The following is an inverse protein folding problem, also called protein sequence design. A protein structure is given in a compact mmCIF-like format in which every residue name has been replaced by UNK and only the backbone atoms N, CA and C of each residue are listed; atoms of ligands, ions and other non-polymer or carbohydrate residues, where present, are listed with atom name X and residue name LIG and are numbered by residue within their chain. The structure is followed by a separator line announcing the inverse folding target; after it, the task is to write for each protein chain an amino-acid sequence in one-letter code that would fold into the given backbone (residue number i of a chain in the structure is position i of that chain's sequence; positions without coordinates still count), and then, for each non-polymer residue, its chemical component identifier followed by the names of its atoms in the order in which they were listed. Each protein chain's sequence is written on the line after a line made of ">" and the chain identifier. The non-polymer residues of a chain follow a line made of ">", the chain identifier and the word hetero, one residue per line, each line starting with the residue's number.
data_IF_783028755357
#
_entry.id   IF_783028755357
#
_cell.length_a   1.000
_cell.length_b   1.000
_cell.length_c   1.000
_cell.angle_alpha   90.00
_cell.angle_beta   90.00
_cell.angle_gamma   90.00
#
_symmetry.space_group_name_H-M   'P 1'
#
loop_
_entity.id
_entity.type
_entity.pdbx_description
1 polymer ?
#
# COMPACT_ATOMS: atom_id res chain seq x y z
N UNK A 1 7.38 32.40 23.54
CA UNK A 1 8.94 31.47 22.62
C UNK A 1 9.07 30.51 23.81
N UNK A 2 8.34 28.84 23.93
CA UNK A 2 8.74 27.69 24.91
C UNK A 2 10.16 27.86 24.17
N UNK A 3 10.73 27.42 25.08
CA UNK A 3 12.62 27.56 24.95
C UNK A 3 13.39 26.51 24.67
N UNK A 4 13.67 26.32 23.40
CA UNK A 4 14.21 24.93 22.86
C UNK A 4 14.97 24.22 23.61
N UNK A 5 15.64 24.72 24.23
CA UNK A 5 16.21 24.19 25.97
C UNK A 5 15.68 23.31 26.79
N UNK A 6 14.72 23.97 27.10
CA UNK A 6 13.86 23.24 28.20
C UNK A 6 13.02 22.10 27.73
N UNK A 7 12.63 22.51 25.97
CA UNK A 7 12.33 21.46 25.60
C UNK A 7 13.31 19.81 24.99
N UNK A 8 14.30 20.30 25.23
CA UNK A 8 15.71 19.31 24.96
C UNK A 8 15.59 18.19 26.35
N UNK A 9 15.85 19.52 27.28
CA UNK A 9 16.27 19.12 28.88
C UNK A 9 14.60 17.93 28.84
N UNK A 10 13.48 18.24 28.55
CA UNK A 10 12.36 17.29 29.20
C UNK A 10 12.33 15.84 28.33
N UNK A 11 13.06 16.11 26.87
CA UNK A 11 12.87 15.11 26.10
C UNK A 11 14.15 14.97 24.87
N UNK A 12 15.19 14.26 25.85
CA UNK A 12 16.45 14.28 25.44
C UNK A 12 16.83 13.37 24.24
N UNK A 13 15.24 12.18 24.24
CA UNK A 13 15.66 11.05 23.52
C UNK A 13 15.11 11.59 21.90
N UNK A 14 14.18 11.85 21.88
CA UNK A 14 13.68 12.71 20.78
C UNK A 14 14.50 13.56 20.08
N UNK A 15 14.99 14.14 20.59
CA UNK A 15 16.20 15.65 19.93
C UNK A 15 17.60 14.84 19.53
N UNK A 16 17.85 13.71 20.21
CA UNK A 16 18.90 12.63 19.83
C UNK A 16 18.50 12.19 18.32
N UNK A 17 16.81 11.97 18.09
CA UNK A 17 16.95 10.96 17.42
C UNK A 17 16.58 11.67 15.97
N UNK A 18 16.42 13.28 15.89
CA UNK A 18 16.18 14.15 15.25
C UNK A 18 17.38 14.64 14.68
N UNK A 19 18.14 14.55 15.28
CA UNK A 19 19.38 15.37 15.04
C UNK A 19 20.47 14.07 14.27
N UNK A 20 20.08 12.41 14.84
CA UNK A 20 20.70 11.24 14.01
C UNK A 20 20.19 11.14 12.20
N UNK A 21 18.24 11.39 12.73
CA UNK A 21 17.94 11.25 11.41
C UNK A 21 18.05 12.49 10.60
N UNK A 22 18.31 13.89 10.74
CA UNK A 22 18.66 15.01 10.31
C UNK A 22 20.71 14.82 9.72
N UNK A 23 21.42 14.43 10.20
CA UNK A 23 22.33 14.07 10.05
C UNK A 23 23.10 13.06 9.02
N UNK A 24 22.16 11.87 9.18
CA UNK A 24 21.85 10.85 7.98
C UNK A 24 20.94 11.57 6.94
N UNK A 25 20.09 12.55 6.47
CA UNK A 25 19.67 12.92 5.70
C UNK A 25 20.48 13.95 4.81
N UNK A 26 21.35 14.55 6.01
CA UNK A 26 22.16 15.27 5.24
C UNK A 26 23.45 14.34 4.32
N UNK A 27 23.94 13.63 4.89
CA UNK A 27 25.04 12.90 4.52
C UNK A 27 24.18 11.80 3.46
N UNK A 28 23.46 11.46 3.63
CA UNK A 28 22.55 10.86 2.20
C UNK A 28 22.94 12.19 1.06
N UNK A 29 22.04 13.18 1.37
CA UNK A 29 21.69 14.28 0.17
C UNK A 29 22.87 14.60 -0.02
N UNK A 30 24.19 14.75 0.81
CA UNK A 30 25.51 15.51 0.26
C UNK A 30 26.18 14.07 -0.77
N UNK A 31 25.98 12.90 -0.55
CA UNK A 31 25.98 11.57 -0.77
C UNK A 31 25.86 11.25 -2.36
N UNK A 32 24.62 11.58 -2.37
CA UNK A 32 23.17 11.55 -3.68
C UNK A 32 23.93 12.33 -4.55
N UNK A 33 23.88 14.18 -4.11
CA UNK A 33 24.39 14.68 -5.03
C UNK A 33 26.32 15.02 -5.64
N UNK A 34 27.12 14.41 -4.38
CA UNK A 34 28.15 13.57 -5.15
C UNK A 34 28.21 13.19 -6.27
N UNK A 35 27.07 12.01 -5.71
CA UNK A 35 27.22 10.79 -7.02
C UNK A 35 26.74 11.36 -8.48
N UNK A 36 26.06 12.25 -8.33
CA UNK A 36 25.25 12.62 -9.63
C UNK A 36 26.10 13.74 -10.54
N UNK A 37 27.27 14.35 -9.99
CA UNK A 37 28.02 14.90 -10.37
C UNK A 37 28.76 14.16 -10.66
N UNK A 38 29.37 13.24 -10.31
CA UNK A 38 30.70 12.23 -10.78
C UNK A 38 29.88 11.12 -11.79
N UNK A 39 28.82 11.05 -11.99
CA UNK A 39 28.00 10.00 -13.01
C UNK A 39 26.95 10.25 -13.38
N UNK A 40 27.44 10.20 -15.00
CA UNK A 40 25.87 10.61 -16.12
C UNK A 40 25.13 9.64 -15.83
N UNK A 41 24.23 9.54 -14.52
CA UNK A 41 23.25 8.60 -14.65
C UNK A 41 21.92 9.04 -15.42
N UNK A 42 21.17 7.89 -15.70
CA UNK A 42 20.03 7.86 -16.50
C UNK A 42 19.37 8.35 -15.51
N UNK A 43 18.32 9.49 -15.81
CA UNK A 43 16.77 9.80 -15.15
C UNK A 43 16.29 8.72 -14.80
N UNK A 44 16.01 7.35 -15.00
CA UNK A 44 15.55 6.67 -14.36
C UNK A 44 16.19 5.82 -12.80
N UNK A 45 17.78 5.83 -13.28
CA UNK A 45 18.55 5.42 -11.74
C UNK A 45 18.78 6.49 -11.01
N UNK A 46 18.48 7.51 -11.16
CA UNK A 46 18.05 9.31 -10.68
C UNK A 46 17.43 8.66 -9.62
N UNK A 47 15.82 8.58 -10.05
CA UNK A 47 14.76 7.81 -9.76
C UNK A 47 14.77 6.90 -8.67
N UNK A 48 15.15 5.62 -9.05
CA UNK A 48 15.05 4.84 -8.24
C UNK A 48 15.93 5.13 -6.93
N UNK A 49 17.11 5.79 -7.14
CA UNK A 49 18.12 6.15 -5.76
C UNK A 49 16.89 7.10 -4.65
N UNK A 50 16.68 8.34 -5.34
CA UNK A 50 15.82 9.05 -4.96
C UNK A 50 14.74 8.35 -4.40
N UNK A 51 13.91 7.47 -4.61
CA UNK A 51 12.58 6.79 -3.98
C UNK A 51 13.20 5.94 -2.92
N UNK A 52 14.00 5.35 -3.10
CA UNK A 52 15.10 4.26 -1.68
C UNK A 52 15.60 5.15 -0.68
N UNK A 53 15.97 6.30 -1.40
CA UNK A 53 16.64 7.08 0.14
C UNK A 53 15.37 7.96 0.79
N UNK A 54 14.36 8.57 0.23
CA UNK A 54 13.63 9.30 0.34
C UNK A 54 12.73 8.61 1.26
N UNK A 55 12.13 7.20 0.91
CA UNK A 55 11.22 6.65 1.18
C UNK A 55 11.66 5.52 2.74
N UNK A 56 12.91 5.15 2.03
CA UNK A 56 13.29 4.96 3.43
C UNK A 56 13.81 5.79 4.38
N UNK A 57 14.13 7.10 4.43
CA UNK A 57 13.87 8.33 5.18
C UNK A 57 12.40 8.53 6.25
N UNK A 58 11.87 8.50 5.26
CA UNK A 58 10.29 8.57 5.57
C UNK A 58 10.04 7.22 6.40
N UNK A 59 9.72 6.00 5.71
CA UNK A 59 10.14 4.95 6.68
C UNK A 59 10.31 4.85 8.07
N UNK A 60 11.49 5.61 8.14
CA UNK A 60 12.12 5.29 9.83
C UNK A 60 11.48 6.36 10.38
N UNK A 61 11.15 8.11 9.55
CA UNK A 61 10.31 9.16 10.26
C UNK A 61 8.79 9.00 10.88
N UNK A 62 8.35 8.26 9.89
CA UNK A 62 6.59 7.26 10.02
C UNK A 62 6.73 6.43 11.62
N UNK A 63 6.24 6.93 12.12
CA UNK A 63 6.18 5.93 13.35
C UNK A 63 5.40 4.51 13.03
N UNK A 64 5.83 3.40 13.89
CA UNK A 64 5.21 2.24 13.98
C UNK A 64 3.51 2.45 13.77
N UNK A 65 2.86 1.29 12.38
CA UNK A 65 1.67 1.42 12.35
C UNK A 65 0.62 3.25 12.20
N UNK A 66 1.27 4.22 12.37
CA UNK A 66 0.85 5.12 11.77
C UNK A 66 0.09 5.90 10.65
N UNK A 67 1.08 4.93 9.71
CA UNK A 67 -0.11 5.37 8.46
C UNK A 67 -1.51 5.20 8.13
N UNK A 68 -2.35 5.72 7.74
CA UNK A 68 -3.83 5.54 7.55
C UNK A 68 -3.81 4.17 7.37
N UNK A 69 -4.80 3.45 8.23
CA UNK A 69 -5.20 1.55 7.92
C UNK A 69 -3.86 0.98 8.29
N UNK A 70 -2.86 1.48 8.51
CA UNK A 70 -1.57 0.61 8.67
C UNK A 70 -1.51 -0.62 9.61
N UNK A 71 -2.31 -0.90 10.38
CA UNK A 71 -2.83 -1.91 11.49
C UNK A 71 -3.55 -2.98 10.75
N UNK A 72 -4.72 -3.03 9.63
CA UNK A 72 -5.65 -3.70 8.49
C UNK A 72 -4.41 -4.21 7.71
N UNK A 73 -3.55 -3.26 7.06
CA UNK A 73 -2.62 -4.21 6.42
C UNK A 73 -1.31 -4.97 6.65
N UNK A 74 -1.16 -4.33 8.20
CA UNK A 74 -0.17 -5.11 8.76
C UNK A 74 -0.19 -6.41 8.52
N UNK A 75 -1.42 -6.85 9.47
CA UNK A 75 -2.65 -7.88 9.52
C UNK A 75 -2.51 -8.34 8.05
N UNK A 76 -2.80 -7.77 7.03
CA UNK A 76 -3.27 -8.19 5.89
C UNK A 76 -1.83 -9.04 5.32
N UNK A 77 -0.72 -8.18 5.13
CA UNK A 77 0.40 -8.88 4.97
C UNK A 77 0.98 -10.07 5.76
N UNK A 78 0.50 -9.95 7.19
CA UNK A 78 0.83 -11.25 8.22
C UNK A 78 0.25 -11.99 7.83
N UNK A 79 -1.31 -12.48 7.11
CA UNK A 79 -1.44 -13.63 6.91
C UNK A 79 -1.37 -14.12 6.00
N UNK A 80 -0.82 -13.08 4.63
CA UNK A 80 -0.37 -13.47 3.45
C UNK A 80 0.74 -14.07 3.69
N UNK A 81 1.74 -13.82 4.53
CA UNK A 81 3.52 -13.99 4.84
C UNK A 81 2.73 -15.35 5.53
N UNK A 82 1.76 -15.93 6.21
CA UNK A 82 1.28 -16.83 6.95
C UNK A 82 1.30 -18.47 5.71
N UNK A 83 0.90 -17.86 5.12
CA UNK A 83 0.22 -18.58 4.06
C UNK A 83 1.47 -19.12 3.14
N UNK A 84 2.56 -17.81 3.08
CA UNK A 84 3.74 -18.49 2.08
C UNK A 84 4.70 -18.74 2.98
N UNK A 85 4.62 -19.61 4.48
CA UNK A 85 5.04 -20.27 5.07
C UNK A 85 4.73 -21.02 5.49
N UNK A 86 3.85 -21.56 4.69
CA UNK A 86 2.83 -22.82 4.86
C UNK A 86 2.30 -23.23 6.06
N UNK A 87 1.60 -22.15 6.65
CA UNK A 87 0.86 -22.00 7.95
C UNK A 87 -0.66 -21.75 7.95
N UNK A 88 -1.30 -22.32 6.71
CA UNK A 88 -2.34 -21.73 6.36
C UNK A 88 -3.56 -22.82 6.97
N UNK A 89 -3.40 -23.56 7.19
CA UNK A 89 -3.75 -24.47 7.71
C UNK A 89 -4.65 -24.46 9.17
N UNK A 90 -3.84 -23.58 9.58
CA UNK A 90 -4.54 -22.97 11.46
C UNK A 90 -4.09 -21.39 11.08
N UNK A 91 -4.61 -20.64 10.28
CA UNK A 91 -4.17 -19.25 9.90
C UNK A 91 -5.75 -18.39 10.84
N UNK A 92 -6.27 -19.27 10.99
CA UNK A 92 -7.92 -18.28 12.16
C UNK A 92 -8.46 -19.07 13.00
N UNK A 93 -8.70 -19.16 14.17
CA UNK A 93 -9.66 -19.63 15.07
C UNK A 93 -11.09 -20.02 14.77
N UNK A 94 -11.59 -20.71 15.57
CA UNK A 94 -13.14 -20.75 15.53
C UNK A 94 -13.75 -19.44 15.24
N UNK A 95 -13.44 -18.39 15.88
CA UNK A 95 -13.97 -17.19 15.71
C UNK A 95 -13.88 -16.11 14.87
N UNK A 96 -12.72 -17.14 13.80
CA UNK A 96 -12.05 -15.98 12.56
C UNK A 96 -11.16 -15.45 12.86
N UNK A 97 -10.55 -15.02 14.06
CA UNK A 97 -9.18 -14.14 14.83
C UNK A 97 -8.00 -14.69 13.91
N UNK A 98 -7.42 -13.82 13.46
CA UNK A 98 -5.92 -14.33 12.58
C UNK A 98 -4.95 -14.78 13.97
N UNK A 99 -4.45 -16.13 13.59
CA UNK A 99 -3.11 -16.32 14.62
C UNK A 99 -2.22 -15.67 14.04
N UNK A 100 -1.59 -14.91 15.08
CA UNK A 100 0.06 -14.18 15.08
C UNK A 100 0.95 -14.71 15.87
N UNK A 101 1.96 -14.45 16.29
CA UNK A 101 2.63 -14.22 17.49
C UNK A 101 2.73 -13.45 18.33
N UNK A 102 2.62 -14.24 19.78
CA UNK A 102 2.76 -13.66 21.09
C UNK A 102 3.06 -12.10 21.07
N UNK A 103 4.16 -12.06 20.39
CA UNK A 103 4.80 -10.71 20.24
C UNK A 103 4.50 -9.66 19.62
N UNK A 104 3.43 -10.43 18.77
CA UNK A 104 3.22 -9.54 17.76
C UNK A 104 1.29 -9.26 18.05
N UNK A 105 0.92 -9.70 19.48
CA UNK A 105 -0.42 -9.67 20.00
C UNK A 105 -0.39 -7.75 20.39
N UNK A 106 0.29 -7.50 20.87
CA UNK A 106 0.06 -6.15 21.22
C UNK A 106 -0.52 -4.97 19.81
N UNK A 107 -0.33 -5.33 18.80
CA UNK A 107 -0.98 -4.93 17.81
C UNK A 107 -2.27 -4.25 17.85
N UNK A 108 -3.24 -5.08 18.85
CA UNK A 108 -4.45 -4.37 19.39
C UNK A 108 -4.46 -3.39 20.32
N UNK A 109 -3.11 -3.59 20.78
CA UNK A 109 -2.84 -2.43 21.94
C UNK A 109 -2.86 -0.87 21.24
N UNK A 110 -2.29 -0.74 20.19
CA UNK A 110 -1.61 0.00 19.52
C UNK A 110 -2.77 0.97 18.69
N UNK A 111 -4.01 0.06 18.21
CA UNK A 111 -5.00 0.61 17.79
C UNK A 111 -6.21 1.52 18.91
N UNK A 112 -5.61 1.27 19.76
CA UNK A 112 -6.59 1.78 20.75
C UNK A 112 -8.17 1.33 21.10
N UNK A 113 -8.14 0.02 20.42
CA UNK A 113 -9.00 -1.06 20.90
C UNK A 113 -9.76 -0.92 22.26
N UNK A 114 -10.75 -0.42 22.41
CA UNK A 114 -11.51 -0.40 23.54
C UNK A 114 -11.75 0.89 24.30
N UNK A 115 -10.80 1.89 23.88
CA UNK A 115 -11.26 3.48 24.04
C UNK A 115 -11.27 4.07 22.60
N UNK A 116 -12.71 4.75 22.76
CA UNK A 116 -12.92 5.19 21.45
C UNK A 116 -12.32 6.95 21.49
N UNK A 117 -11.90 7.39 22.67
CA UNK A 117 -11.35 8.54 22.79
C UNK A 117 -9.73 8.82 22.12
N UNK A 118 -9.04 7.42 21.79
CA UNK A 118 -7.81 7.53 21.66
C UNK A 118 -7.66 6.58 20.22
N UNK A 119 -8.36 6.41 19.69
CA UNK A 119 -8.89 6.15 18.18
C UNK A 119 -9.43 7.02 17.31
N UNK A 120 -8.71 7.55 16.43
CA UNK A 120 -8.53 8.45 15.56
C UNK A 120 -8.93 7.52 13.67
N UNK A 121 -9.70 8.13 13.25
CA UNK A 121 -9.95 8.41 11.69
C UNK A 121 -8.77 8.00 10.96
N UNK A 122 -7.74 8.78 11.64
CA UNK A 122 -7.05 8.70 10.36
C UNK A 122 -5.79 8.13 11.15
N UNK A 123 -5.28 7.47 12.04
CA UNK A 123 -4.11 7.05 12.55
C UNK A 123 -3.90 6.70 13.63
N UNK A 124 -3.30 6.23 14.27
CA UNK A 124 -2.83 6.65 15.53
C UNK A 124 -2.05 7.69 16.15
N UNK A 125 -3.23 7.92 17.43
CA UNK A 125 -1.60 9.33 18.05
C UNK A 125 -0.49 8.55 18.85
N UNK A 126 0.31 8.99 18.09
CA UNK A 126 1.70 9.29 18.31
C UNK A 126 1.77 10.10 20.07
N UNK A 127 2.23 8.40 20.55
CA UNK A 127 2.20 9.05 22.27
C UNK A 127 4.28 8.25 22.48
N UNK A 128 4.77 9.19 23.78
CA UNK A 128 5.86 8.89 24.18
C UNK A 128 5.76 7.53 24.40
N UNK A 129 5.34 7.13 25.38
CA UNK A 129 5.19 5.36 25.33
C UNK A 129 5.80 4.77 23.89
N UNK A 130 5.02 4.27 23.09
CA UNK A 130 5.34 4.06 21.45
C UNK A 130 6.59 4.52 21.19
N UNK A 131 7.14 5.48 21.50
CA UNK A 131 8.46 6.04 20.75
C UNK A 131 9.34 5.54 21.83
N UNK A 132 9.92 5.79 23.02
CA UNK A 132 10.56 4.86 24.11
C UNK A 132 10.28 3.19 23.70
N UNK A 133 8.81 2.23 23.54
CA UNK A 133 9.25 1.16 23.26
C UNK A 133 10.07 0.82 21.42
N UNK A 134 9.75 1.99 20.28
CA UNK A 134 10.22 1.57 19.25
C UNK A 134 12.26 1.87 19.89
N UNK A 135 12.30 2.31 20.73
CA UNK A 135 14.04 2.72 21.00
C UNK A 135 14.48 1.31 21.86
N UNK A 136 13.42 0.66 22.23
CA UNK A 136 14.26 -0.26 23.28
C UNK A 136 13.91 -1.73 22.41
N UNK A 137 13.17 -2.06 21.34
CA UNK A 137 12.97 -2.66 20.24
C UNK A 137 14.41 -3.52 20.26
N UNK A 138 13.89 -4.62 20.28
CA UNK A 138 15.07 -6.42 19.49
C UNK A 138 14.72 -5.70 18.34
N UNK A 139 16.30 -6.37 17.22
CA UNK A 139 16.31 -6.94 16.04
C UNK A 139 15.44 -8.37 15.89
N UNK A 140 15.41 -9.53 17.14
CA UNK A 140 15.09 -10.26 17.42
C UNK A 140 13.98 -10.02 18.06
N UNK A 141 12.64 -11.55 17.91
CA UNK A 141 11.75 -11.55 19.07
C UNK A 141 12.01 -12.21 20.03
N UNK A 142 11.35 -11.64 21.25
CA UNK A 142 11.90 -12.19 22.69
C UNK A 142 11.13 -13.07 23.12
N UNK A 143 9.51 -12.80 22.36
CA UNK A 143 8.54 -14.02 23.07
C UNK A 143 8.51 -14.97 21.67
N UNK A 144 8.05 -15.98 22.93
CA UNK A 144 7.66 -17.46 21.67
C UNK A 144 6.08 -17.80 22.45
N UNK A 145 5.72 -18.42 21.37
CA UNK A 145 3.93 -18.99 21.90
C UNK A 145 3.33 -18.40 20.42
N UNK A 146 1.59 -18.08 20.03
CA UNK A 146 1.16 -17.60 19.68
C UNK A 146 0.23 -17.32 20.02
N UNK A 147 -0.51 -16.23 19.85
CA UNK A 147 -1.96 -15.56 20.37
C UNK A 147 -2.92 -15.38 19.00
N UNK A 148 -3.56 -14.31 18.96
CA UNK A 148 -4.72 -14.31 17.87
C UNK A 148 -5.22 -12.42 18.09
N UNK A 149 -5.25 -11.81 16.88
CA UNK A 149 -6.03 -10.57 16.60
C UNK A 149 -7.11 -10.22 16.44
N UNK A 150 -7.96 -9.85 17.15
CA UNK A 150 -9.37 -9.06 16.93
C UNK A 150 -9.69 -8.31 14.74
N UNK A 151 -8.31 -7.86 14.63
CA UNK A 151 -7.98 -7.12 13.14
C UNK A 151 -8.42 -8.06 12.17
N UNK A 152 -8.90 -7.79 11.27
CA UNK A 152 -9.26 -8.74 10.37
C UNK A 152 -8.98 -8.25 9.04
N UNK A 153 -8.25 -9.41 7.89
CA UNK A 153 -7.48 -8.54 6.98
C UNK A 153 -8.08 -8.09 5.63
N UNK A 154 -7.87 -7.09 4.83
CA UNK A 154 -8.88 -6.53 4.14
C UNK A 154 -9.24 -7.40 2.94
N UNK A 155 -10.20 -7.37 2.23
CA UNK A 155 -10.55 -7.91 1.51
C UNK A 155 -10.44 -7.45 0.21
N UNK A 156 -8.99 -7.77 -0.32
CA UNK A 156 -8.12 -7.66 -1.54
C UNK A 156 -7.81 -8.56 -2.41
N UNK A 157 -7.38 -8.23 -3.91
CA UNK A 157 -6.48 -9.35 -4.10
C UNK A 157 -5.12 -9.49 -3.09
N UNK A 158 -5.02 -10.94 -3.29
CA UNK A 158 -3.38 -11.05 -2.31
C UNK A 158 -2.37 -10.30 -2.99
N UNK A 159 -2.05 -9.87 -4.37
CA UNK A 159 -1.21 -9.26 -5.21
C UNK A 159 -0.94 -7.99 -4.53
N UNK A 160 -1.90 -7.61 -3.78
CA UNK A 160 -1.79 -6.21 -3.07
C UNK A 160 -0.59 -6.18 -2.18
N UNK A 161 -0.47 -7.34 -1.44
CA UNK A 161 0.18 -7.41 -0.40
C UNK A 161 1.40 -8.33 -0.25
N UNK A 162 1.47 -9.01 -1.91
CA UNK A 162 2.54 -9.59 -1.68
C UNK A 162 3.98 -8.96 -1.43
N UNK A 163 4.32 -7.94 -1.86
CA UNK A 163 6.05 -7.41 -1.13
C UNK A 163 6.24 -7.16 -0.02
N UNK A 164 5.06 -6.45 0.73
CA UNK A 164 5.08 -6.37 2.42
C UNK A 164 5.14 -7.79 2.63
N UNK A 165 3.95 -8.71 2.68
CA UNK A 165 3.90 -10.21 3.07
C UNK A 165 5.46 -10.90 3.05
N UNK A 166 6.22 -10.78 1.36
CA UNK A 166 7.51 -11.83 1.33
C UNK A 166 8.55 -10.73 2.01
N UNK A 167 8.35 -9.65 2.61
CA UNK A 167 9.69 -8.52 3.78
C UNK A 167 8.98 -9.41 5.07
N UNK A 168 7.66 -9.51 5.38
CA UNK A 168 7.16 -10.37 6.78
C UNK A 168 7.52 -11.72 6.62
N UNK A 169 8.04 -12.45 5.97
CA UNK A 169 8.38 -13.98 5.62
C UNK A 169 9.37 -13.87 5.83
N UNK A 170 10.83 -12.94 4.81
CA UNK A 170 12.01 -12.93 5.12
C UNK A 170 12.60 -12.50 6.61
N UNK A 171 11.55 -11.49 7.01
CA UNK A 171 11.81 -11.03 8.63
C UNK A 171 11.32 -12.37 9.75
N UNK A 172 10.72 -13.12 9.60
CA UNK A 172 9.81 -14.08 10.07
C UNK A 172 11.32 -15.44 10.59
N UNK A 173 11.72 -16.03 9.20
CA UNK A 173 12.66 -16.83 9.14
C UNK A 173 13.50 -16.32 9.54
N UNK A 174 14.13 -15.00 10.17
CA UNK A 174 15.36 -14.72 10.36
C UNK A 174 14.66 -14.32 12.30
N UNK A 175 13.65 -14.65 12.23
CA UNK A 175 13.46 -14.57 14.09
C UNK A 175 13.22 -13.01 13.97
N UNK A 176 12.62 -12.36 13.08
CA UNK A 176 12.73 -10.55 13.51
C UNK A 176 11.61 -10.61 14.50
N UNK A 177 11.70 -8.99 15.13
CA UNK A 177 10.83 -8.62 16.37
C UNK A 177 9.69 -8.06 15.33
N UNK A 178 8.62 -7.65 15.69
CA UNK A 178 7.43 -7.15 15.41
C UNK A 178 7.63 -5.63 14.70
N UNK A 179 8.92 -5.15 14.94
CA UNK A 179 9.67 -3.81 14.51
C UNK A 179 9.85 -4.52 13.44
N UNK A 180 10.69 -5.17 13.02
CA UNK A 180 11.30 -6.10 11.88
C UNK A 180 11.08 -6.29 10.74
N UNK A 181 9.99 -6.88 11.42
CA UNK A 181 8.84 -7.70 10.44
C UNK A 181 8.05 -6.24 9.62
N UNK A 182 7.63 -5.18 10.49
CA UNK A 182 7.39 -3.66 10.04
C UNK A 182 8.10 -3.06 8.81
N UNK A 183 9.61 -2.96 9.46
CA UNK A 183 10.19 -2.36 8.24
C UNK A 183 11.10 -2.96 7.19
N UNK A 184 10.57 -4.47 7.16
CA UNK A 184 11.09 -5.29 5.99
C UNK A 184 9.80 -5.30 4.99
N UNK A 185 8.50 -5.16 5.74
CA UNK A 185 7.18 -5.08 4.87
C UNK A 185 7.42 -3.69 4.02
N UNK A 186 7.68 -2.77 5.36
CA UNK A 186 7.54 -1.29 4.32
C UNK A 186 8.82 -1.14 3.58
N UNK A 187 10.59 -1.89 3.28
CA UNK A 187 11.49 -1.49 2.75
C UNK A 187 11.06 -2.71 1.48
N UNK A 188 10.22 -3.63 1.58
CA UNK A 188 9.61 -4.40 0.20
C UNK A 188 8.47 -3.64 -0.39
N UNK A 189 8.03 -3.07 0.33
CA UNK A 189 7.19 -2.35 -1.00
C UNK A 189 7.49 -1.02 -1.42
N UNK A 190 8.05 -0.48 -0.81
CA UNK A 190 9.26 0.58 -1.49
C UNK A 190 9.83 0.31 -2.87
N UNK A 191 10.53 -1.10 -2.41
CA UNK A 191 11.54 -1.58 -3.29
C UNK A 191 10.50 -1.68 -4.64
N UNK A 192 9.37 -2.61 -4.27
CA UNK A 192 8.54 -2.56 -6.03
C UNK A 192 8.09 -1.42 -6.34
N UNK A 193 7.65 -0.61 -5.34
CA UNK A 193 7.22 0.76 -6.02
C UNK A 193 8.77 1.68 -7.20
N UNK A 194 9.89 1.72 -6.03
CA UNK A 194 10.94 2.17 -6.73
C UNK A 194 11.87 1.42 -8.18
N UNK A 195 11.90 0.17 -8.06
CA UNK A 195 11.85 -0.82 -9.25
C UNK A 195 10.48 -0.07 -10.78
N UNK A 196 9.51 -0.65 -10.17
CA UNK A 196 8.33 0.13 -11.50
C UNK A 196 8.23 1.25 -11.72
N UNK A 197 8.62 2.35 -10.62
CA UNK A 197 8.57 3.55 -11.04
C UNK A 197 9.51 4.25 -11.98
N UNK A 198 11.19 3.02 -11.89
CA UNK A 198 12.24 3.08 -12.48
C UNK A 198 11.69 2.77 -13.80
N UNK A 199 11.13 2.08 -13.96
CA UNK A 199 10.81 1.40 -15.34
C UNK A 199 10.28 2.32 -16.04
N UNK A 200 8.90 2.87 -15.54
CA UNK A 200 8.14 3.93 -15.78
C UNK A 200 8.77 5.50 -16.51
N UNK A 201 9.74 5.42 -15.59
CA UNK A 201 10.56 6.67 -16.16
C UNK A 201 11.38 6.55 -17.40
N UNK A 202 12.02 5.04 -17.29
CA UNK A 202 12.44 4.59 -18.55
C UNK A 202 11.56 4.78 -19.68
N UNK A 203 10.34 4.11 -19.51
CA UNK A 203 9.22 4.03 -20.93
C UNK A 203 8.91 5.17 -20.97
N UNK A 204 8.10 5.64 -20.44
CA UNK A 204 7.94 7.29 -20.86
C UNK A 204 8.06 8.01 -21.60
N UNK A 205 7.73 8.41 -22.88
CA UNK A 205 8.08 8.80 -24.18
C UNK A 205 8.31 10.54 -23.68
N UNK A 206 7.28 11.21 -22.72
CA UNK A 206 7.51 12.49 -22.65
C UNK A 206 7.08 12.79 -21.40
N UNK A 207 7.20 13.63 -20.17
CA UNK A 207 6.70 13.85 -19.00
C UNK A 207 7.13 12.98 -17.95
N UNK A 208 8.88 12.83 -18.09
CA UNK A 208 9.53 12.12 -17.14
C UNK A 208 9.93 12.85 -15.88
N UNK A 209 10.00 14.14 -16.08
CA UNK A 209 9.97 15.02 -14.81
C UNK A 209 8.90 14.87 -14.12
N UNK A 210 7.81 14.99 -14.81
CA UNK A 210 6.52 15.04 -14.03
C UNK A 210 6.00 13.80 -13.24
N UNK A 211 6.43 12.93 -13.60
CA UNK A 211 5.64 12.03 -13.27
C UNK A 211 7.15 11.60 -12.05
N UNK A 212 8.31 11.44 -11.83
CA UNK A 212 8.92 12.22 -11.15
C UNK A 212 8.89 12.82 -9.95
N UNK A 213 8.00 14.01 -10.13
CA UNK A 213 7.73 15.52 -9.41
C UNK A 213 6.45 14.90 -8.36
N UNK A 214 5.54 14.40 -9.13
CA UNK A 214 4.42 13.39 -7.98
C UNK A 214 4.74 12.27 -7.27
N UNK A 215 5.69 11.75 -7.90
CA UNK A 215 6.89 10.56 -6.82
C UNK A 215 7.29 11.36 -5.51
N UNK A 216 7.46 12.55 -5.40
CA UNK A 216 8.45 13.23 -4.27
C UNK A 216 7.31 13.56 -3.85
N UNK A 217 5.89 14.04 -3.99
CA UNK A 217 4.93 14.45 -3.47
C UNK A 217 4.84 13.59 -1.90
N UNK A 218 4.67 14.60 -0.99
CA UNK A 218 4.68 13.76 0.55
C UNK A 218 3.79 12.75 1.08
N UNK A 219 2.63 13.08 0.61
CA UNK A 219 1.22 11.81 0.32
C UNK A 219 1.86 10.68 -0.32
N UNK A 220 2.43 10.98 -1.42
CA UNK A 220 3.44 9.74 -2.29
C UNK A 220 4.24 9.09 -1.40
N UNK A 221 5.16 9.51 -1.28
CA UNK A 221 6.36 8.92 -0.02
C UNK A 221 5.83 8.55 1.37
N UNK A 222 4.40 8.61 1.89
CA UNK A 222 3.98 8.11 3.12
C UNK A 222 3.50 6.96 2.77
N UNK A 223 2.65 7.04 1.36
CA UNK A 223 1.96 5.88 0.91
C UNK A 223 3.27 4.72 0.69
N UNK A 224 4.54 5.49 -0.18
CA UNK A 224 4.94 3.93 -0.60
C UNK A 224 6.23 3.40 0.83
N UNK A 225 6.15 4.40 1.66
CA UNK A 225 6.85 3.96 2.84
C UNK A 225 6.88 3.46 4.11
N UNK A 226 4.99 2.77 4.06
CA UNK A 226 4.24 2.61 4.98
C UNK A 226 3.35 0.85 4.45
N UNK A 227 3.03 0.13 4.90
CA UNK A 227 2.77 -1.11 4.48
C UNK A 227 1.37 -0.96 3.75
N UNK A 228 0.68 0.18 3.02
CA UNK A 228 -0.01 0.48 2.14
C UNK A 228 -0.06 0.14 1.41
N UNK A 229 -1.10 -0.71 0.79
CA UNK A 229 -1.30 -1.84 -1.01
C UNK A 229 -1.78 -0.56 -2.11
N UNK A 230 -2.07 0.94 -1.32
CA UNK A 230 -1.41 1.96 -2.30
C UNK A 230 -0.08 2.15 -3.17
N UNK A 231 0.71 2.23 -2.48
CA UNK A 231 2.49 1.51 -3.39
C UNK A 231 2.03 0.89 -4.35
N UNK A 232 1.37 -0.12 -4.28
CA UNK A 232 1.17 -1.19 -5.45
C UNK A 232 0.66 -0.55 -6.60
N UNK A 233 -0.69 0.04 -6.01
CA UNK A 233 -1.53 0.51 -6.90
C UNK A 233 -0.66 2.05 -7.87
N UNK A 234 0.02 2.42 -7.17
CA UNK A 234 0.20 3.81 -8.02
C UNK A 234 1.58 3.30 -8.52
N UNK A 235 2.16 2.03 -8.15
CA UNK A 235 3.80 1.95 -8.74
C UNK A 235 3.15 1.05 -10.50
N UNK A 236 2.16 0.41 -10.70
CA UNK A 236 1.56 -0.48 -11.50
C UNK A 236 0.44 0.94 -12.14
N UNK A 237 0.37 1.61 -11.91
CA UNK A 237 -0.61 3.02 -12.16
C UNK A 237 0.42 3.23 -13.14
N UNK A 238 1.66 3.89 -12.47
CA UNK A 238 2.26 4.77 -13.66
C UNK A 238 3.34 4.07 -14.26
N UNK A 239 3.24 2.48 -14.19
CA UNK A 239 3.96 1.60 -15.42
C UNK A 239 2.61 1.65 -16.37
N UNK A 240 1.56 1.52 -16.51
CA UNK A 240 0.20 0.86 -17.20
C UNK A 240 0.34 2.64 -17.77
N UNK A 241 0.26 3.83 -17.29
CA UNK A 241 0.22 5.05 -17.89
C UNK A 241 1.56 5.52 -18.74
N UNK A 242 2.95 4.72 -18.85
CA UNK A 242 3.93 5.08 -18.77
C UNK A 242 3.69 4.32 -20.67
N UNK A 243 2.97 3.28 -20.42
CA UNK A 243 2.95 2.23 -21.47
C UNK A 243 2.01 3.15 -22.73
N UNK A 244 0.78 3.12 -22.24
CA UNK A 244 -0.03 3.77 -22.86
C UNK A 244 0.68 5.45 -23.97
N UNK A 245 1.73 6.00 -23.28
CA UNK A 245 2.39 6.83 -23.98
C UNK A 245 3.43 6.14 -24.66
N UNK A 246 4.08 5.05 -24.59
CA UNK A 246 4.77 4.29 -24.86
C UNK A 246 4.07 4.33 -26.40
N UNK A 247 3.16 3.16 -26.41
CA UNK A 247 2.18 2.46 -27.55
C UNK A 247 2.20 4.01 -28.36
N UNK A 248 1.58 4.80 -27.58
CA UNK A 248 0.96 6.21 -28.36
C UNK A 248 1.93 6.61 -29.56
N UNK A 249 3.21 6.45 -29.10
CA UNK A 249 4.23 7.48 -29.61
C UNK A 249 5.06 6.50 -30.58
N UNK A 250 4.84 5.34 -29.93
CA UNK A 250 6.12 4.57 -30.74
C UNK A 250 6.46 4.06 -32.41
N UNK A 251 7.42 4.59 -32.82
CA UNK A 251 6.71 4.32 -34.55
C UNK A 251 6.74 2.70 -34.88
N UNK A 252 6.82 1.87 -33.78
CA UNK A 252 7.05 0.14 -34.39
C UNK A 252 4.89 -0.21 -34.35
N UNK A 253 5.03 -0.73 -35.13
CA UNK A 253 3.48 -1.55 -34.46
C UNK A 253 3.45 -2.34 -33.29
N UNK A 254 1.85 -2.20 -32.68
CA UNK A 254 1.94 -3.19 -31.89
C UNK A 254 1.41 -4.08 -32.21
N UNK A 255 1.83 -5.24 -31.54
CA UNK A 255 1.33 -6.48 -31.47
C UNK A 255 0.53 -7.48 -30.09
N UNK A 256 0.36 -8.57 -30.22
CA UNK A 256 -0.24 -9.46 -28.95
C UNK A 256 0.66 -8.81 -27.94
N UNK A 257 1.66 -9.05 -28.33
CA UNK A 257 3.08 -9.07 -26.95
C UNK A 257 2.39 -7.59 -26.02
N UNK A 258 1.86 -6.27 -26.51
CA UNK A 258 1.63 -5.06 -26.16
C UNK A 258 0.50 -5.39 -24.95
N UNK A 259 -0.67 -5.73 -25.96
CA UNK A 259 -1.94 -5.91 -25.66
C UNK A 259 -1.94 -7.56 -24.24
N UNK A 260 -1.00 -8.40 -24.45
CA UNK A 260 -0.86 -9.28 -22.53
C UNK A 260 -0.38 -8.51 -21.33
N UNK A 261 0.85 -7.84 -21.68
CA UNK A 261 1.55 -6.63 -20.86
C UNK A 261 0.16 -5.81 -19.98
N UNK A 262 -0.56 -5.50 -21.07
CA UNK A 262 -1.61 -4.18 -20.45
C UNK A 262 -2.34 -5.23 -19.46
N UNK A 263 -3.08 -6.47 -20.33
CA UNK A 263 -4.35 -7.34 -19.79
C UNK A 263 -3.57 -8.02 -18.13
N UNK A 264 -2.06 -8.35 -18.62
CA UNK A 264 -1.73 -8.65 -16.52
C UNK A 264 -1.34 -7.85 -15.90
N UNK A 265 -1.20 -6.51 -16.24
CA UNK A 265 -1.51 -4.89 -15.05
C UNK A 265 -2.93 -4.90 -15.12
N UNK A 266 -3.80 -5.33 -16.02
CA UNK A 266 -5.21 -5.28 -15.43
C UNK A 266 -5.79 -6.02 -14.47
N UNK A 267 -5.14 -7.09 -14.84
CA UNK A 267 -5.45 -8.15 -13.91
C UNK A 267 -4.80 -7.97 -12.43
N UNK A 268 -3.94 -7.36 -12.62
CA UNK A 268 -2.82 -7.05 -10.91
C UNK A 268 -3.29 -5.62 -10.40
N UNK A 269 -3.96 -4.71 -11.18
CA UNK A 269 -4.39 -4.04 -10.75
C UNK A 269 -6.00 -3.79 -10.16
N UNK A 270 -7.09 -3.90 -11.07
CA UNK A 270 -8.58 -4.08 -11.43
C UNK A 270 -9.19 -4.14 -10.30
N UNK A 271 -8.63 -5.73 -9.28
CA UNK A 271 -9.31 -6.15 -7.76
C UNK A 271 -9.02 -5.15 -6.69
N UNK A 272 -7.81 -4.46 -7.04
CA UNK A 272 -7.23 -3.64 -5.41
C UNK A 272 -8.59 -2.81 -4.97
N UNK A 273 -9.18 -1.53 -6.35
CA UNK A 273 -9.74 -0.76 -5.86
C UNK A 273 -10.45 -0.42 -7.56
N UNK A 274 -11.77 -1.21 -7.59
CA UNK A 274 -12.55 -0.58 -8.64
C UNK A 274 -12.26 0.81 -9.26
N UNK A 275 -12.39 1.76 -8.94
CA UNK A 275 -11.83 3.34 -9.27
C UNK A 275 -10.68 3.31 -10.21
N UNK A 276 -9.86 2.55 -10.31
CA UNK A 276 -8.70 2.16 -10.81
C UNK A 276 -8.74 1.71 -12.25
N UNK A 277 -9.77 0.93 -12.59
CA UNK A 277 -10.08 0.47 -13.60
C UNK A 277 -10.83 1.31 -14.89
N UNK A 278 -11.15 2.58 -13.91
CA UNK A 278 -10.91 3.73 -14.99
C UNK A 278 -9.64 4.54 -15.89
N UNK A 279 -9.03 3.89 -15.60
CA UNK A 279 -7.16 4.08 -15.98
C UNK A 279 -7.45 3.33 -17.20
N UNK A 280 -7.58 2.29 -17.49
CA UNK A 280 -7.99 1.60 -18.93
C UNK A 280 -8.37 1.70 -19.94
N UNK A 281 -9.49 3.24 -19.93
CA UNK A 281 -10.11 3.72 -20.92
C UNK A 281 -9.26 4.62 -21.50
N UNK A 282 -8.04 5.16 -20.87
CA UNK A 282 -6.77 5.38 -21.89
C UNK A 282 -6.50 4.67 -22.94
N UNK A 283 -6.98 3.31 -22.82
CA UNK A 283 -6.72 2.26 -23.30
C UNK A 283 -7.24 2.56 -25.49
N UNK A 284 -7.95 3.19 -25.39
CA UNK A 284 -9.02 3.56 -26.31
C UNK A 284 -8.28 4.74 -26.98
N UNK A 285 -7.50 5.78 -26.56
CA UNK A 285 -6.92 6.69 -26.76
C UNK A 285 -5.16 6.41 -27.72
N UNK A 286 -4.97 5.04 -27.62
CA UNK A 286 -4.31 4.96 -28.79
C UNK A 286 -4.98 4.34 -29.92
N UNK A 287 -4.47 4.83 -30.97
CA UNK A 287 -4.79 4.93 -32.16
C UNK A 287 -4.86 3.59 -32.63
N UNK A 288 -6.07 2.83 -33.33
CA UNK A 288 -6.19 1.83 -34.04
C UNK A 288 -5.12 1.82 -34.89
N UNK A 289 -4.68 2.55 -36.10
CA UNK A 289 -3.16 2.60 -36.85
C UNK A 289 -1.93 2.15 -35.95
N UNK A 290 -1.95 2.18 -34.89
CA UNK A 290 -0.74 1.61 -34.41
C UNK A 290 -0.39 0.37 -34.24
N UNK A 291 -1.66 -0.24 -34.27
CA UNK A 291 -1.17 -2.15 -34.67
C UNK A 291 -1.08 -2.41 -35.61
N UNK A 292 -0.60 -3.93 -35.63
CA UNK A 292 -0.48 -4.32 -36.23
C UNK A 292 -1.23 -4.64 -37.40
N UNK A 293 -2.73 -4.92 -37.13
CA UNK A 293 -4.32 -5.28 -37.42
C UNK A 293 -5.00 -4.26 -36.39
N UNK A 294 -6.29 -3.83 -37.61
CA UNK A 294 -7.39 -2.90 -37.10
C UNK A 294 -7.99 -4.01 -36.23
N UNK A 295 -8.33 -5.73 -36.27
CA UNK A 295 -8.59 -6.49 -35.57
C UNK A 295 -8.28 -6.91 -34.49
N UNK A 296 -6.89 -6.36 -34.72
CA UNK A 296 -6.05 -6.48 -32.97
C UNK A 296 -6.39 -5.66 -32.41
N UNK A 297 -6.74 -4.41 -32.70
CA UNK A 297 -7.13 -3.43 -31.69
C UNK A 297 -8.50 -3.63 -30.97
N UNK A 298 -9.07 -4.10 -31.91
CA UNK A 298 -10.51 -4.49 -31.33
C UNK A 298 -10.48 -5.93 -30.19
N UNK A 299 -9.98 -6.68 -30.95
CA UNK A 299 -9.58 -7.95 -29.85
C UNK A 299 -9.03 -7.71 -28.76
N UNK A 300 -7.76 -6.32 -28.45
CA UNK A 300 -7.12 -6.17 -27.80
C UNK A 300 -7.71 -5.46 -26.90
N UNK A 301 -8.76 -4.52 -27.13
CA UNK A 301 -9.57 -3.62 -26.10
C UNK A 301 -10.78 -4.61 -25.13
N UNK A 302 -11.31 -5.39 -25.86
CA UNK A 302 -12.15 -6.68 -25.60
C UNK A 302 -11.54 -7.62 -24.58
N UNK A 303 -10.07 -7.90 -24.75
CA UNK A 303 -9.49 -8.67 -23.65
C UNK A 303 -9.10 -7.82 -22.45
N UNK A 304 -8.82 -6.81 -22.56
CA UNK A 304 -8.29 -5.72 -21.65
C UNK A 304 -9.82 -5.63 -20.83
N UNK A 305 -11.04 -5.39 -21.26
CA UNK A 305 -11.91 -5.34 -20.74
C UNK A 305 -12.23 -6.68 -20.07
N UNK A 306 -12.00 -7.77 -20.49
CA UNK A 306 -12.18 -8.89 -19.70
C UNK A 306 -11.29 -9.42 -18.43
N UNK A 307 -10.35 -8.76 -18.60
CA UNK A 307 -8.60 -8.83 -17.79
C UNK A 307 -9.22 -7.58 -16.41
N UNK A 308 -10.31 -6.93 -16.55
CA UNK A 308 -10.27 -6.11 -15.76
C UNK A 308 -11.96 -6.76 -15.08
N UNK A 309 -13.09 -6.79 -15.77
CA UNK A 309 -14.31 -7.63 -15.57
C UNK A 309 -14.43 -9.01 -14.84
N UNK A 310 -13.47 -9.81 -15.20
CA UNK A 310 -12.91 -11.62 -14.33
C UNK A 310 -12.15 -11.02 -12.99
N UNK A 311 -11.53 -10.92 -12.85
CA UNK A 311 -10.71 -10.73 -11.47
C UNK A 311 -11.77 -9.61 -10.41
N UNK A 312 -12.44 -8.75 -10.81
CA UNK A 312 -13.37 -8.12 -9.96
C UNK A 312 -14.28 -8.76 -9.74
N UNK A 313 -15.01 -9.66 -10.60
CA UNK A 313 -16.12 -10.04 -10.38
C UNK A 313 -16.07 -11.61 -9.48
N UNK A 314 -14.64 -12.15 -9.18
CA UNK A 314 -13.85 -12.99 -8.56
C UNK A 314 -13.72 -12.65 -7.11
N UNK A 315 -13.22 -11.69 -7.32
CA UNK A 315 -12.95 -10.65 -5.77
C UNK A 315 -14.19 -10.22 -5.05
N UNK A 316 -15.19 -10.20 -5.70
CA UNK A 316 -17.04 -9.34 -5.53
C UNK A 316 -18.03 -10.83 -5.10
N UNK A 317 -17.15 -12.32 -5.83
CA UNK A 317 -17.96 -13.00 -5.75
C UNK A 317 -19.13 -13.17 -4.51
N UNK A 318 -19.52 -13.35 -3.05
CA UNK A 318 -19.78 -13.12 -1.87
C UNK A 318 -20.76 -12.07 -2.23
N UNK A 319 -20.33 -10.80 -2.52
CA UNK A 319 -20.68 -9.46 -3.12
C UNK A 319 -22.40 -9.22 -3.82
N UNK A 320 -21.75 -10.05 -5.47
CA UNK A 320 -22.64 -10.70 -5.80
C UNK A 320 -23.56 -11.29 -5.69
N UNK A 321 -23.26 -12.35 -5.36
CA UNK A 321 -24.06 -13.51 -4.79
C UNK A 321 -25.02 -13.27 -4.07
N UNK A 322 -25.08 -12.34 -3.14
CA UNK A 322 -25.83 -11.68 -1.95
C UNK A 322 -26.72 -10.82 -2.67
N UNK A 323 -26.59 -10.04 -4.02
CA UNK A 323 -27.00 -9.00 -4.71
C UNK A 323 -28.45 -10.18 -6.00
N UNK A 324 -27.37 -10.98 -6.21
CA UNK A 324 -28.44 -11.77 -7.06
C UNK A 324 -29.49 -12.78 -6.22
N UNK A 325 -29.07 -12.77 -5.48
CA UNK A 325 -30.01 -13.74 -4.08
C UNK A 325 -30.18 -13.02 -2.89
N UNK A 326 -31.12 -12.14 -2.75
CA UNK A 326 -31.43 -11.64 -1.65
C UNK A 326 -31.88 -12.68 -0.70
N UNK A 327 -31.21 -13.14 -0.07
CA UNK A 327 -31.89 -13.82 1.18
C UNK A 327 -32.26 -13.00 1.96
N UNK A 328 -33.67 -13.48 2.69
CA UNK A 328 -34.38 -12.66 3.30
C UNK A 328 -33.77 -13.20 4.81
N UNK A 329 -32.39 -12.88 4.86
CA UNK A 329 -31.75 -12.65 6.26
C UNK A 329 -32.08 -11.50 7.14
N UNK A 330 -32.81 -11.25 7.71
CA UNK A 330 -33.13 -10.22 8.67
C UNK A 330 -32.17 -9.62 9.12
N UNK A 331 -30.91 -9.41 9.03
CA UNK A 331 -29.63 -8.79 9.54
C UNK A 331 -30.68 -7.73 10.38
N UNK A 332 -30.59 -8.01 11.45
CA UNK A 332 -30.62 -7.13 12.70
C UNK A 332 -29.19 -5.66 12.46
N UNK A 333 -29.98 -4.97 11.45
CA UNK A 333 -28.67 -3.41 11.36
C UNK A 333 -28.90 -3.36 13.14
N UNK A 334 -30.13 -3.24 13.86
CA UNK A 334 -29.45 -2.39 15.29
C UNK A 334 -27.92 -3.49 15.59
N UNK A 335 -27.80 -4.69 15.54
CA UNK A 335 -26.23 -5.05 16.04
C UNK A 335 -25.05 -4.59 15.50
N UNK A 336 -24.95 -4.40 14.01
CA UNK A 336 -24.19 -3.28 13.01
C UNK A 336 -23.90 -2.07 13.61
N UNK A 337 -25.09 -1.17 13.51
CA UNK A 337 -24.67 0.00 14.33
C UNK A 337 -24.10 0.06 15.36
N UNK A 338 -24.19 -0.90 16.61
CA UNK A 338 -24.07 -0.73 18.13
C UNK A 338 -22.63 -0.54 18.24
N UNK A 339 -21.73 -1.74 17.22
CA UNK A 339 -19.81 -1.66 17.54
C UNK A 339 -19.50 -0.99 17.20
N UNK A 340 -20.08 -0.10 15.89
CA UNK A 340 -19.09 1.75 14.88
C UNK A 340 -19.59 2.72 15.70
N UNK A 341 -18.76 3.14 16.23
CA UNK A 341 -19.33 4.36 16.94
C UNK A 341 -19.45 5.62 15.84
N UNK A 342 -21.26 5.82 15.48
CA UNK A 342 -21.53 6.69 15.19
C UNK A 342 -21.53 7.05 13.56
N UNK A 343 -20.86 6.25 12.80
CA UNK A 343 -21.48 6.27 11.52
C UNK A 343 -22.49 6.13 10.76
N UNK A 344 -23.74 7.39 10.91
CA UNK A 344 -24.88 6.92 10.46
C UNK A 344 -24.93 6.66 8.66
N UNK A 345 -24.89 5.67 8.59
CA UNK A 345 -24.94 5.33 7.18
C UNK A 345 -26.65 5.34 6.52
N UNK A 346 -26.36 6.76 5.45
CA UNK A 346 -27.48 6.79 5.22
C UNK A 346 -27.78 6.24 3.87
N UNK A 347 -29.59 5.56 3.76
CA UNK A 347 -29.93 4.85 3.17
C UNK A 347 -30.00 5.78 1.64
N UNK A 348 -29.97 5.18 0.57
CA UNK A 348 -29.82 6.01 -1.15
C UNK A 348 -31.02 6.23 -1.21
N UNK A 349 -32.49 5.64 -0.55
CA UNK A 349 -33.71 5.85 -0.81
C UNK A 349 -33.73 7.49 0.31
N UNK A 350 -33.51 7.38 0.79
CA UNK A 350 -33.54 8.53 2.04
C UNK A 350 -32.32 9.94 1.53
N UNK A 351 -31.47 9.44 1.12
CA UNK A 351 -31.25 10.90 0.34
C UNK A 351 -31.54 11.31 -1.22
N UNK A 352 -32.09 10.13 -1.85
CA UNK A 352 -32.85 11.10 -2.52
C UNK A 352 -34.13 10.96 -2.47
N UNK A 353 -34.83 10.96 -1.11
CA UNK A 353 -35.99 12.08 -1.01
C UNK A 353 -36.08 13.13 -0.26
N UNK A 354 -34.97 13.41 0.10
CA UNK A 354 -34.52 14.69 1.28
C UNK A 354 -33.83 15.36 0.81
N UNK A 355 -33.40 15.52 -0.57
CA UNK A 355 -32.04 16.19 -1.45
C UNK A 355 -31.42 17.48 -0.56
N UNK A 356 -32.54 18.40 -0.16
CA UNK A 356 -32.28 19.46 0.82
C UNK A 356 -31.93 19.31 1.86
N UNK A 357 -31.62 18.21 2.86
CA UNK A 357 -31.26 17.48 4.33
C UNK A 357 -30.00 17.41 4.26
N UNK A 358 -29.31 16.94 3.43
CA UNK A 358 -28.31 16.12 2.48
C UNK A 358 -27.66 17.03 1.68
#
# INVERSE_FOLDING_TARGET
>A
MTNLLSLWREHPVFFRECIFLSLISIAFAAGFFFFLFRRKMKLAQIYFLSMMILGSLYSFVLMPLSAPDEVLHYVSAYALSSEMLGQGGRLYDGDGNLRIRKEDEEIDDWTGDGKPEEATVFGMHINRKQVEERQKASFFAQEKGYGFTLQKPVKTTPLAYFFPALGFSFARILYGSRFTLLYFGRFFNLLFFSILGSLAIEKIPMGKEILFSISLFPMTLELISSLSYDAYILALSFLFLSMVFEYQFREEKLGIKEIVWICLIAIALSPCKMVYSLLFLLCVMVSFKRFSSPWLYFIGIFAIGLSIVLPLLLVNLDAFSRYVRPQEDTVNLSNIVGQDGGMETYNRREILAQPDVY
#
